data_IF_215092579455
#
_entry.id   IF_215092579455
#
_cell.length_a   1.000
_cell.length_b   1.000
_cell.length_c   1.000
_cell.angle_alpha   90.00
_cell.angle_beta   90.00
_cell.angle_gamma   90.00
#
_symmetry.space_group_name_H-M   'P 1'
#
loop_
_entity.id
_entity.type
_entity.pdbx_description
1 polymer ?
#
# COMPACT_ATOMS: atom_id res chain seq x y z
N UNK A 1 10.67 -0.10 12.71
CA UNK A 1 10.06 -1.38 13.81
C UNK A 1 10.40 -2.52 13.37
N UNK A 2 10.88 -3.24 13.80
CA UNK A 2 11.72 -4.60 14.05
C UNK A 2 11.37 -5.15 12.94
N UNK A 3 11.75 -5.99 12.04
CA UNK A 3 11.22 -6.71 11.07
C UNK A 3 10.81 -6.47 9.37
N UNK A 4 10.22 -4.91 9.70
CA UNK A 4 9.55 -4.23 8.27
C UNK A 4 10.85 -4.31 7.33
N UNK A 5 11.73 -4.35 6.79
CA UNK A 5 12.88 -4.74 6.23
C UNK A 5 13.01 -5.76 5.60
N UNK A 6 12.78 -6.96 6.24
CA UNK A 6 13.03 -8.24 6.05
C UNK A 6 12.13 -8.31 5.26
N UNK A 7 10.71 -8.09 5.92
CA UNK A 7 9.48 -8.28 5.37
C UNK A 7 9.09 -8.06 3.68
N UNK A 8 9.75 -6.72 3.62
CA UNK A 8 9.68 -5.54 2.39
C UNK A 8 10.60 -6.60 1.55
N UNK A 9 11.63 -6.81 1.37
CA UNK A 9 12.78 -7.32 1.23
C UNK A 9 12.40 -9.04 0.57
N UNK A 10 11.82 -9.97 1.80
CA UNK A 10 11.09 -11.22 1.28
C UNK A 10 10.05 -10.84 -0.04
N UNK A 11 9.36 -10.23 0.37
CA UNK A 11 7.82 -9.52 -0.05
C UNK A 11 8.04 -9.08 -2.04
N UNK A 12 9.38 -8.16 -1.83
CA UNK A 12 9.75 -7.54 -3.41
C UNK A 12 10.65 -8.64 -4.03
N UNK A 13 11.28 -10.04 -3.72
CA UNK A 13 11.74 -10.88 -4.57
C UNK A 13 10.28 -12.20 -4.70
N UNK A 14 9.69 -11.48 -4.70
CA UNK A 14 7.94 -12.73 -4.90
C UNK A 14 7.66 -11.93 -6.60
N UNK A 15 7.47 -12.69 -7.73
CA UNK A 15 7.28 -12.14 -8.74
C UNK A 15 5.88 -11.96 -8.83
N UNK A 16 4.98 -12.62 -8.29
CA UNK A 16 3.38 -12.44 -8.23
C UNK A 16 2.90 -11.15 -7.10
N UNK A 17 4.19 -10.48 -5.94
CA UNK A 17 3.47 -9.98 -5.24
C UNK A 17 3.77 -8.10 -5.72
N UNK A 18 2.75 -7.37 -5.27
CA UNK A 18 2.96 -6.22 -5.85
C UNK A 18 2.85 -5.32 -4.15
N UNK A 19 3.70 -4.54 -4.09
CA UNK A 19 3.54 -3.83 -2.71
C UNK A 19 3.22 -2.53 -2.87
N UNK A 20 1.93 -2.28 -2.64
CA UNK A 20 1.61 -0.67 -2.44
C UNK A 20 1.40 -0.16 -0.92
N UNK A 21 1.65 2.05 -1.13
CA UNK A 21 1.22 2.31 0.24
C UNK A 21 0.39 2.85 0.45
N UNK A 22 -0.53 2.38 1.50
CA UNK A 22 -2.07 3.32 2.04
C UNK A 22 -1.28 3.94 3.05
N UNK A 23 -1.93 5.34 3.27
CA UNK A 23 -1.30 6.21 3.79
C UNK A 23 -2.25 7.67 3.86
N UNK A 24 -2.56 8.25 5.14
CA UNK A 24 -3.09 9.49 6.05
C UNK A 24 -2.43 10.78 5.20
N UNK A 25 -1.04 10.59 4.68
CA UNK A 25 -0.12 11.93 4.61
C UNK A 25 -0.04 12.07 3.41
N UNK A 26 0.22 13.07 2.85
CA UNK A 26 0.68 13.43 1.90
C UNK A 26 1.69 12.77 1.10
N UNK A 27 1.72 12.57 -0.05
CA UNK A 27 2.78 12.27 -0.70
C UNK A 27 4.08 12.49 -0.22
N UNK A 28 4.19 13.33 -0.88
CA UNK A 28 5.68 13.46 -0.05
C UNK A 28 6.17 13.52 0.65
N UNK A 29 5.67 14.11 2.12
CA UNK A 29 5.16 13.68 3.15
C UNK A 29 6.37 12.35 3.84
N UNK A 30 5.28 11.14 2.85
CA UNK A 30 5.57 9.98 2.93
C UNK A 30 6.52 9.13 2.24
N UNK A 31 7.25 9.36 1.41
CA UNK A 31 8.34 9.89 0.57
C UNK A 31 9.59 10.06 1.17
N UNK A 32 9.73 11.45 1.52
CA UNK A 32 10.78 12.00 2.30
C UNK A 32 11.03 11.09 3.69
N UNK A 33 9.77 10.33 4.44
CA UNK A 33 9.91 9.68 5.75
C UNK A 33 10.77 8.56 5.23
N UNK A 34 10.23 7.48 4.06
CA UNK A 34 10.65 6.47 3.84
C UNK A 34 11.62 6.32 2.83
N UNK A 35 12.13 7.56 2.12
CA UNK A 35 13.48 7.68 1.68
C UNK A 35 14.34 7.49 2.79
N UNK A 36 14.21 8.13 3.83
CA UNK A 36 15.18 8.49 4.77
C UNK A 36 15.49 6.80 5.28
N UNK A 37 14.92 5.97 5.80
CA UNK A 37 14.99 4.54 5.85
C UNK A 37 14.77 3.77 4.26
N UNK A 38 15.43 4.30 3.39
CA UNK A 38 15.49 3.47 2.78
C UNK A 38 14.49 2.40 2.42
N UNK A 39 13.10 2.53 2.19
CA UNK A 39 11.87 2.09 2.34
C UNK A 39 11.18 2.18 1.18
N UNK A 40 11.14 3.67 0.77
CA UNK A 40 10.93 4.00 -0.24
C UNK A 40 10.13 3.22 -1.77
N UNK A 41 11.97 2.51 -2.36
CA UNK A 41 11.90 1.62 -3.11
C UNK A 41 11.15 0.60 -3.60
N UNK A 42 10.69 0.20 -2.15
CA UNK A 42 9.63 -1.02 -2.43
C UNK A 42 8.18 -0.97 -2.69
N UNK A 43 7.85 -0.05 -2.69
CA UNK A 43 6.21 0.46 -3.22
C UNK A 43 6.49 0.65 -4.33
N UNK A 44 5.91 0.22 -5.28
CA UNK A 44 5.04 0.40 -6.68
C UNK A 44 4.54 1.59 -7.00
N UNK A 45 3.84 2.38 -5.73
CA UNK A 45 2.48 3.42 -5.71
C UNK A 45 1.89 3.53 -4.64
N UNK A 46 0.97 4.13 -4.45
CA UNK A 46 0.36 4.16 -2.91
C UNK A 46 -1.24 4.88 -3.12
N UNK A 47 -1.69 5.05 -1.96
CA UNK A 47 -2.84 6.01 -2.04
C UNK A 47 -2.61 6.80 -1.07
N UNK A 48 -2.52 8.07 -1.03
CA UNK A 48 -1.79 9.45 0.02
C UNK A 48 -3.61 10.26 0.59
N UNK A 49 -3.11 10.75 1.86
CA UNK A 49 -3.88 11.51 1.98
C UNK A 49 -4.24 13.14 0.82
N UNK A 50 -3.47 13.10 0.35
CA UNK A 50 -4.24 13.88 -0.87
C UNK A 50 -4.76 13.89 -1.70
N UNK A 51 -5.15 12.39 -1.93
CA UNK A 51 -5.91 11.55 -3.06
C UNK A 51 -7.05 11.67 -3.34
N UNK A 52 -7.94 11.51 -1.55
CA UNK A 52 -9.38 11.27 -1.29
C UNK A 52 -9.35 12.01 0.47
N UNK A 53 -10.52 12.31 1.12
CA UNK A 53 -10.62 12.22 2.20
C UNK A 53 -11.66 10.71 2.53
N UNK A 54 -12.31 9.77 1.97
CA UNK A 54 -12.15 8.79 2.44
C UNK A 54 -12.16 7.72 2.21
N UNK A 55 -11.17 7.28 3.35
CA UNK A 55 -10.16 6.40 3.59
C UNK A 55 -10.78 5.12 2.74
N UNK A 56 -11.89 5.06 3.01
CA UNK A 56 -12.51 3.21 2.34
C UNK A 56 -12.53 2.87 0.53
N UNK A 57 -11.95 4.40 0.23
CA UNK A 57 -11.47 4.68 -1.30
C UNK A 57 -9.90 4.08 -1.47
N UNK A 58 -9.08 4.06 -0.38
CA UNK A 58 -7.56 4.17 -0.55
C UNK A 58 -6.97 2.34 -1.31
N UNK A 59 -7.76 1.75 -0.93
CA UNK A 59 -7.82 0.14 -1.43
C UNK A 59 -7.65 0.46 -3.02
N UNK A 60 -9.17 0.76 -3.17
CA UNK A 60 -9.32 1.31 -4.96
C UNK A 60 -8.15 1.73 -5.70
N UNK A 61 -7.99 3.05 -5.08
CA UNK A 61 -7.21 4.00 -5.60
C UNK A 61 -5.84 3.17 -5.95
N UNK A 62 -5.50 2.91 -4.76
CA UNK A 62 -3.73 2.10 -4.88
C UNK A 62 -3.86 1.05 -6.03
N UNK A 63 -5.00 0.34 -5.99
CA UNK A 63 -4.99 -0.79 -7.36
C UNK A 63 -5.27 0.00 -8.50
N UNK A 64 -5.92 0.83 -8.88
CA UNK A 64 -6.06 1.46 -9.90
C UNK A 64 -4.70 2.25 -10.10
N UNK A 65 -3.83 2.58 -9.36
CA UNK A 65 -2.06 3.04 -9.17
C UNK A 65 -1.30 1.95 -10.00
N UNK A 66 -1.59 0.82 -9.10
CA UNK A 66 -0.74 -0.19 -9.24
C UNK A 66 -1.25 -0.93 -10.96
N UNK A 67 -2.49 -0.99 -11.29
CA UNK A 67 -2.21 -0.89 -12.92
C UNK A 67 -2.38 -0.09 -13.63
N UNK A 68 -2.23 1.47 -13.41
CA UNK A 68 -1.51 2.31 -14.58
C UNK A 68 0.14 2.21 -14.66
N UNK A 69 0.59 1.33 -13.61
CA UNK A 69 2.05 1.17 -13.82
C UNK A 69 2.52 0.03 -14.27
N UNK A 70 1.93 -0.92 -14.98
CA UNK A 70 1.72 -1.60 -15.48
C UNK A 70 1.46 -2.85 -14.49
N UNK A 71 1.24 -3.16 -13.36
CA UNK A 71 0.80 -4.12 -12.22
C UNK A 71 -0.48 -4.66 -12.62
N UNK A 72 -0.54 -5.86 -12.42
CA UNK A 72 -1.54 -7.18 -12.50
C UNK A 72 -3.00 -6.48 -12.16
N UNK A 73 -3.83 -6.85 -13.36
CA UNK A 73 -5.28 -6.99 -12.42
C UNK A 73 -5.57 -8.05 -11.48
N UNK A 74 -5.79 -7.32 -10.42
CA UNK A 74 -6.39 -8.34 -9.14
C UNK A 74 -8.03 -7.91 -8.73
N UNK A 75 -8.31 -8.74 -8.06
CA UNK A 75 -9.75 -8.81 -7.88
C UNK A 75 -9.59 -8.34 -5.96
N UNK A 76 -10.64 -8.47 -5.33
CA UNK A 76 -10.46 -7.85 -4.00
C UNK A 76 -9.61 -8.83 -3.27
N UNK A 77 -10.26 -10.47 -3.12
CA UNK A 77 -9.57 -11.59 -2.64
C UNK A 77 -7.98 -11.49 -2.84
N UNK A 78 -7.21 -10.87 -3.78
CA UNK A 78 -5.83 -11.05 -4.22
C UNK A 78 -5.62 -9.78 -3.19
N UNK A 79 -6.17 -9.37 -2.32
CA UNK A 79 -5.60 -8.00 -1.89
C UNK A 79 -5.40 -8.38 -0.48
N UNK A 80 -4.26 -7.98 0.33
CA UNK A 80 -3.68 -8.61 1.79
C UNK A 80 -3.90 -6.45 1.84
N UNK A 81 -4.01 -6.19 3.27
CA UNK A 81 -3.91 -4.93 4.16
C UNK A 81 -3.20 -5.11 5.12
N UNK A 82 -2.31 -4.56 5.02
CA UNK A 82 -1.48 -4.66 6.29
C UNK A 82 -1.05 -3.23 6.98
N UNK A 83 -1.87 -3.23 8.62
CA UNK A 83 -1.93 -2.31 9.31
C UNK A 83 -2.34 -2.38 11.10
N UNK A 84 -1.53 -1.49 11.25
CA UNK A 84 -1.57 -1.74 13.24
C UNK A 84 -3.13 -1.34 14.09
N UNK A 85 -3.48 -0.32 13.17
CA UNK A 85 -5.40 0.07 13.23
C UNK A 85 -6.23 -0.84 13.31
N UNK A 86 -7.22 -0.62 13.59
CA UNK A 86 -8.97 -1.12 13.81
C UNK A 86 -9.00 -0.35 11.88
N UNK A 87 -8.44 0.79 11.93
CA UNK A 87 -8.95 1.39 10.78
C UNK A 87 -8.68 0.76 9.55
N UNK A 88 -7.70 0.35 9.27
CA UNK A 88 -6.61 -0.87 8.33
C UNK A 88 -7.68 -1.82 8.41
N UNK A 89 -7.85 -2.70 9.14
CA UNK A 89 -9.29 -4.00 9.04
C UNK A 89 -10.50 -3.19 8.49
N UNK A 90 -11.02 -2.81 8.70
CA UNK A 90 -12.13 -1.68 8.17
C UNK A 90 -11.96 -1.25 6.75
N UNK A 91 -10.87 -0.51 6.35
CA UNK A 91 -10.44 -0.23 5.02
C UNK A 91 -10.59 -1.55 3.94
N UNK A 92 -9.93 -2.19 4.96
CA UNK A 92 -9.60 -3.50 4.20
C UNK A 92 -11.02 -4.85 3.71
N UNK A 93 -12.16 -4.77 4.89
CA UNK A 93 -13.35 -5.29 4.43
C UNK A 93 -13.85 -4.32 3.94
N UNK A 94 -14.27 -2.71 4.05
CA UNK A 94 -15.05 -1.90 2.97
C UNK A 94 -14.51 -2.10 1.63
N UNK A 95 -13.55 -2.58 1.20
CA UNK A 95 -12.80 -2.96 -0.27
C UNK A 95 -13.26 -4.23 -0.27
N UNK A 96 -13.59 -5.49 0.13
CA UNK A 96 -13.28 -6.98 0.18
C UNK A 96 -12.26 -7.13 -0.06
N UNK A 97 -11.11 -6.94 0.80
CA UNK A 97 -9.55 -7.52 1.06
C UNK A 97 -9.88 -8.31 2.27
N UNK A 98 -8.55 -8.49 2.86
CA UNK A 98 -7.99 -9.51 3.42
C UNK A 98 -7.23 -8.36 4.67
#
# INVERSE_FOLDING_TARGET
MPGVRELLETLSRQGDIVLSLLTGNYETAARLKLEYFDLWRYFSGGAFGDATTDRNRLVAKAVAVVASCGGPSVSSSDIVVVGDTPLDVACAAASGAH
#
